data_IF_929289511667
#
_entry.id   IF_929289511667
#
_cell.length_a   1.000
_cell.length_b   1.000
_cell.length_c   1.000
_cell.angle_alpha   90.00
_cell.angle_beta   90.00
_cell.angle_gamma   90.00
#
_symmetry.space_group_name_H-M   'P 1'
#
loop_
_entity.id
_entity.type
_entity.pdbx_description
1 polymer ?
#
# COMPACT_ATOMS: atom_id res chain seq x y z
N UNK A 1 -16.44 18.79 11.31
CA UNK A 1 -17.30 18.52 10.14
C UNK A 1 -18.14 19.27 10.15
N UNK A 2 -19.25 19.20 10.85
CA UNK A 2 -20.64 19.44 10.16
C UNK A 2 -20.24 21.12 9.95
N UNK A 3 -19.78 21.87 11.24
CA UNK A 3 -19.11 23.17 10.66
C UNK A 3 -18.55 23.41 9.78
N UNK A 4 -17.59 22.65 9.35
CA UNK A 4 -16.85 23.16 8.06
C UNK A 4 -17.81 22.91 6.93
N UNK A 5 -18.50 21.89 6.83
CA UNK A 5 -19.81 21.37 6.05
C UNK A 5 -20.78 22.85 5.71
N UNK A 6 -20.96 23.83 6.74
CA UNK A 6 -21.76 24.58 6.99
C UNK A 6 -21.07 26.28 5.96
N UNK A 7 -19.63 26.04 6.55
CA UNK A 7 -19.02 27.83 6.28
C UNK A 7 -18.62 27.05 5.19
N UNK A 8 -17.95 25.89 4.01
CA UNK A 8 -17.99 26.28 2.72
C UNK A 8 -19.30 25.59 2.05
N UNK A 9 -20.08 25.48 2.58
CA UNK A 9 -21.70 25.29 1.98
C UNK A 9 -21.59 23.95 0.71
N UNK A 10 -20.66 22.70 1.64
CA UNK A 10 -20.96 21.44 1.00
C UNK A 10 -22.01 20.58 1.46
N UNK A 11 -21.94 20.35 0.51
CA UNK A 11 -23.58 19.27 0.59
C UNK A 11 -22.93 17.93 -0.09
N UNK A 12 -22.87 16.98 1.10
CA UNK A 12 -22.46 15.60 1.10
C UNK A 12 -23.36 14.61 -0.48
N UNK A 13 -22.26 13.93 -1.01
CA UNK A 13 -23.00 13.05 -2.30
C UNK A 13 -22.39 14.00 -3.63
N UNK A 14 -21.86 15.64 -3.20
CA UNK A 14 -21.79 16.27 -4.25
C UNK A 14 -20.40 16.44 -4.65
N UNK A 15 -19.59 16.51 -5.94
CA UNK A 15 -18.20 16.39 -6.11
C UNK A 15 -17.50 17.16 -5.16
N UNK A 16 -17.68 18.48 -4.51
CA UNK A 16 -17.61 19.34 -3.62
C UNK A 16 -17.04 18.77 -2.55
N UNK A 17 -18.16 17.39 -1.60
CA UNK A 17 -17.88 17.14 -0.49
C UNK A 17 -16.84 15.69 -0.82
N UNK A 18 -16.07 16.07 -2.10
CA UNK A 18 -14.91 14.60 -2.14
C UNK A 18 -14.08 14.79 -1.19
N UNK A 19 -13.37 16.70 -1.09
CA UNK A 19 -12.36 17.02 -0.11
C UNK A 19 -12.38 16.02 1.09
N UNK A 20 -13.80 16.33 1.79
CA UNK A 20 -14.45 15.73 3.13
C UNK A 20 -14.46 14.20 3.04
N UNK A 21 -14.67 13.33 2.04
CA UNK A 21 -14.45 11.86 2.09
C UNK A 21 -13.48 11.68 1.96
N UNK A 22 -12.19 11.84 1.47
CA UNK A 22 -10.91 12.31 1.27
C UNK A 22 -10.18 11.90 2.69
N UNK A 23 -10.48 12.39 3.76
CA UNK A 23 -9.49 12.22 5.15
C UNK A 23 -10.16 10.63 5.00
N UNK A 24 -11.47 9.85 4.95
CA UNK A 24 -11.17 8.47 5.30
C UNK A 24 -10.36 7.30 4.36
N UNK A 25 -10.94 8.08 2.85
CA UNK A 25 -10.51 6.80 1.75
C UNK A 25 -10.01 7.88 0.80
N UNK A 26 -9.20 7.45 0.02
CA UNK A 26 -8.51 8.09 -1.52
C UNK A 26 -9.59 8.26 -2.12
N UNK A 27 -9.12 9.42 -3.20
CA UNK A 27 -9.59 9.89 -4.81
C UNK A 27 -8.75 9.96 -5.38
N UNK A 28 -9.03 10.23 -6.77
CA UNK A 28 -7.64 10.49 -7.44
C UNK A 28 -7.66 12.15 -7.66
N UNK A 29 -6.34 12.18 -8.31
CA UNK A 29 -6.41 13.83 -8.50
C UNK A 29 -6.75 14.35 -9.92
N UNK A 30 -7.71 15.29 -9.80
CA UNK A 30 -8.49 15.48 -11.15
C UNK A 30 -8.06 15.81 -12.47
N UNK A 31 -6.55 15.69 -12.35
CA UNK A 31 -5.75 15.72 -14.01
C UNK A 31 -4.99 14.37 -13.89
N UNK A 32 -5.50 13.43 -13.71
CA UNK A 32 -5.02 12.09 -13.86
C UNK A 32 -6.30 11.32 -14.52
N UNK A 33 -6.03 10.13 -14.78
CA UNK A 33 -7.32 9.70 -15.74
C UNK A 33 -7.02 8.29 -14.78
N UNK A 34 -8.21 7.55 -15.24
CA UNK A 34 -8.31 6.27 -14.10
C UNK A 34 -7.49 5.12 -14.45
N UNK A 35 -6.58 5.26 -15.63
CA UNK A 35 -5.76 4.53 -16.22
C UNK A 35 -4.34 4.86 -15.58
N UNK A 36 -3.93 6.06 -15.13
CA UNK A 36 -3.12 6.60 -14.63
C UNK A 36 -2.88 6.14 -13.13
N UNK A 37 -4.28 6.74 -12.59
CA UNK A 37 -4.19 6.04 -10.85
C UNK A 37 -4.09 4.83 -10.48
N UNK A 38 -4.91 3.84 -11.41
CA UNK A 38 -4.17 2.42 -11.23
C UNK A 38 -3.18 1.75 -11.69
N UNK A 39 -2.20 2.31 -12.12
CA UNK A 39 -0.61 2.24 -12.50
C UNK A 39 0.47 2.68 -11.77
N UNK A 40 -0.28 3.91 -10.89
CA UNK A 40 0.47 4.77 -9.23
C UNK A 40 0.32 3.47 -8.25
N UNK A 41 -0.87 3.32 -8.19
CA UNK A 41 -1.14 2.43 -7.26
C UNK A 41 -0.57 1.20 -7.51
N UNK A 42 -0.45 0.31 -8.34
CA UNK A 42 0.34 -0.68 -8.76
C UNK A 42 1.82 -0.48 -8.86
N UNK A 43 2.56 0.51 -8.79
CA UNK A 43 3.56 0.91 -8.53
C UNK A 43 4.07 0.89 -7.60
N UNK A 44 3.49 1.68 -6.46
CA UNK A 44 3.21 2.32 -4.63
C UNK A 44 3.92 0.81 -4.28
N UNK A 45 2.30 0.13 -4.54
CA UNK A 45 2.24 -0.69 -3.58
C UNK A 45 3.26 -2.20 -4.16
N UNK A 46 3.88 -1.99 -5.16
CA UNK A 46 5.37 -3.31 -5.14
C UNK A 46 6.27 -2.67 -4.77
N UNK A 47 6.37 -1.22 -4.82
CA UNK A 47 7.86 -0.39 -4.15
C UNK A 47 7.55 -1.02 -2.58
N UNK A 48 6.38 -0.68 -2.24
CA UNK A 48 6.01 -1.35 -0.67
C UNK A 48 6.38 -2.73 -0.19
N UNK A 49 5.55 -3.87 -0.52
CA UNK A 49 5.91 -4.81 -0.78
C UNK A 49 7.54 -5.43 -0.86
N UNK A 50 7.99 -5.13 -2.05
CA UNK A 50 9.09 -5.06 -2.22
C UNK A 50 9.95 -4.95 -0.94
N UNK A 51 9.91 -3.58 -0.64
CA UNK A 51 10.75 -3.33 0.41
C UNK A 51 10.30 -3.89 2.01
N UNK A 52 9.38 -4.10 2.14
CA UNK A 52 8.78 -4.70 3.29
C UNK A 52 9.86 -6.06 3.03
N UNK A 53 9.42 -6.86 2.04
CA UNK A 53 10.06 -8.05 2.41
C UNK A 53 11.68 -8.01 2.22
N UNK A 54 12.41 -7.10 1.96
CA UNK A 54 13.63 -6.65 1.86
C UNK A 54 14.40 -6.41 3.45
N UNK A 55 13.20 -6.14 4.30
CA UNK A 55 13.71 -5.24 5.07
C UNK A 55 13.29 -6.38 6.65
N UNK A 56 12.51 -7.15 5.94
CA UNK A 56 11.89 -8.36 7.00
C UNK A 56 13.07 -9.82 6.70
N UNK A 57 13.67 -9.84 5.51
CA UNK A 57 14.94 -10.79 5.53
C UNK A 57 16.15 -10.58 6.03
N UNK A 58 16.11 -11.48 7.19
CA UNK A 58 17.55 -11.71 8.02
C UNK A 58 18.85 -12.07 6.98
N UNK A 59 18.34 -12.88 5.46
CA UNK A 59 19.48 -12.98 4.74
C UNK A 59 20.15 -11.83 4.15
N UNK A 60 19.06 -10.37 4.18
CA UNK A 60 19.62 -9.39 3.59
C UNK A 60 20.21 -7.90 4.10
N UNK A 61 21.54 -8.76 4.48
CA UNK A 61 22.40 -8.06 5.33
C UNK A 61 22.08 -8.09 6.70
N UNK A 62 22.34 -6.80 7.49
CA UNK A 62 21.91 -7.17 8.98
C UNK A 62 21.42 -7.09 9.33
N UNK A 63 20.48 -8.16 10.29
CA UNK A 63 18.90 -8.43 10.83
C UNK A 63 18.42 -6.92 11.55
N UNK A 64 17.17 -6.36 11.10
CA UNK A 64 17.16 -5.37 11.18
C UNK A 64 16.34 -5.16 12.64
N UNK A 65 15.56 -6.55 13.12
CA UNK A 65 14.97 -6.86 14.29
C UNK A 65 13.97 -5.94 14.47
N UNK A 66 14.15 -5.28 15.96
CA UNK A 66 13.26 -4.25 16.58
C UNK A 66 13.06 -3.31 15.64
N UNK A 67 13.72 -2.63 14.51
CA UNK A 67 13.56 -1.78 13.57
C UNK A 67 13.06 -1.67 12.57
N UNK A 68 12.59 -3.25 12.02
CA UNK A 68 11.69 -3.10 10.80
C UNK A 68 10.65 -2.46 11.14
N UNK A 69 9.84 -2.46 11.93
CA UNK A 69 8.52 -1.01 11.83
C UNK A 69 8.59 -0.40 11.88
N UNK A 70 9.43 0.53 12.18
CA UNK A 70 9.74 1.49 11.97
C UNK A 70 10.36 2.03 10.36
N UNK A 71 10.97 0.94 9.84
CA UNK A 71 11.56 1.46 8.38
C UNK A 71 10.75 1.06 7.77
N UNK A 72 9.28 0.43 7.95
CA UNK A 72 8.07 0.22 7.17
C UNK A 72 7.41 1.18 7.29
N UNK A 73 7.40 2.01 8.69
CA UNK A 73 6.78 3.14 8.66
C UNK A 73 7.25 4.26 8.09
N UNK A 74 8.73 4.73 7.98
CA UNK A 74 9.11 5.57 7.48
C UNK A 74 9.08 5.73 5.70
N UNK A 75 9.27 4.44 5.16
CA UNK A 75 9.18 4.21 3.78
C UNK A 75 7.63 4.44 3.52
N UNK A 76 6.60 4.07 4.41
CA UNK A 76 4.83 4.45 3.90
C UNK A 76 4.93 6.30 4.14
N UNK A 77 5.77 6.46 4.36
CA UNK A 77 5.81 8.06 4.83
C UNK A 77 6.49 9.06 3.73
N UNK A 78 6.94 8.01 3.33
CA UNK A 78 8.04 8.58 2.17
C UNK A 78 7.15 8.59 0.41
N UNK A 79 6.74 7.01 0.70
CA UNK A 79 5.69 6.81 -0.65
C UNK A 79 4.56 7.69 -0.49
N UNK A 80 3.86 8.46 1.03
CA UNK A 80 2.94 9.36 1.15
C UNK A 80 3.38 10.57 0.67
N UNK A 81 4.42 10.85 1.20
CA UNK A 81 4.89 12.80 0.82
C UNK A 81 4.95 12.87 -0.65
N UNK A 82 5.85 12.13 -1.56
CA UNK A 82 5.82 12.01 -2.83
C UNK A 82 4.92 11.61 -3.56
N UNK A 83 4.07 10.51 -3.14
CA UNK A 83 2.92 10.06 -4.60
C UNK A 83 1.37 10.57 -4.21
N UNK A 84 1.49 11.06 -2.41
CA UNK A 84 0.13 11.11 -2.35
C UNK A 84 -0.69 12.04 -2.74
N UNK A 85 -0.51 13.27 -3.46
CA UNK A 85 -0.79 14.65 -4.26
C UNK A 85 -1.74 13.44 -5.66
N UNK A 86 -1.35 12.10 -5.87
CA UNK A 86 -1.74 11.84 -7.14
C UNK A 86 -2.67 10.29 -7.21
N UNK A 87 -2.72 9.85 -5.72
CA UNK A 87 -4.00 9.18 -5.51
C UNK A 87 -4.71 8.66 -4.08
N UNK A 88 -3.47 9.70 -3.12
CA UNK A 88 -4.03 9.26 -1.71
C UNK A 88 -3.12 7.89 -1.21
N UNK A 89 -1.91 7.23 -1.95
CA UNK A 89 -1.56 6.61 -1.72
C UNK A 89 -2.42 5.19 -0.63
N UNK A 90 -2.60 4.78 -1.48
CA UNK A 90 -4.40 3.72 -1.00
C UNK A 90 -2.93 2.33 -0.27
N UNK A 91 -2.97 1.67 -1.52
CA UNK A 91 -1.33 0.74 -1.31
C UNK A 91 -2.33 -0.43 -0.56
N UNK A 92 -3.69 -0.39 -0.01
CA UNK A 92 -4.16 -1.54 0.94
C UNK A 92 -5.71 -1.48 0.59
N UNK A 93 -6.42 -2.51 0.08
CA UNK A 93 -7.76 -2.57 -0.23
C UNK A 93 -8.64 -2.03 1.05
N UNK A 94 -7.85 -2.73 2.10
CA UNK A 94 -9.21 -2.49 3.67
C UNK A 94 -8.51 -0.90 4.34
N UNK A 95 -7.75 -0.56 4.02
CA UNK A 95 -7.50 0.89 3.99
C UNK A 95 -8.35 1.83 3.61
N UNK A 96 -8.87 1.19 2.50
CA UNK A 96 -9.62 2.30 1.33
C UNK A 96 -11.08 2.02 1.20
N UNK A 97 -11.49 0.52 1.16
CA UNK A 97 -12.80 -0.11 1.04
C UNK A 97 -13.62 -0.06 2.30
N UNK A 98 -13.54 -0.25 3.68
CA UNK A 98 -13.80 0.06 4.84
C UNK A 98 -14.46 1.55 5.23
N UNK A 99 -13.59 2.55 4.69
CA UNK A 99 -13.67 3.70 4.77
C UNK A 99 -14.55 4.33 3.74
N UNK A 100 -14.53 3.95 2.74
CA UNK A 100 -15.42 3.95 1.50
C UNK A 100 -17.16 4.03 2.13
N UNK A 101 -17.05 2.74 2.39
CA UNK A 101 -18.48 1.88 2.70
C UNK A 101 -18.69 2.75 4.03
N UNK A 102 -18.02 2.99 4.73
CA UNK A 102 -18.67 3.94 5.79
C UNK A 102 -19.18 5.65 5.03
N UNK A 103 -18.54 5.96 4.35
CA UNK A 103 -18.63 7.08 4.08
C UNK A 103 -20.22 7.40 3.20
N UNK A 104 -20.35 6.25 2.51
CA UNK A 104 -21.51 5.67 1.88
C UNK A 104 -22.30 5.83 2.49
N UNK A 105 -22.27 5.38 3.66
CA UNK A 105 -23.81 5.13 5.03
C UNK A 105 -23.81 6.38 5.29
N UNK A 106 -22.64 7.48 5.57
CA UNK A 106 -22.48 8.52 6.23
C UNK A 106 -23.10 9.44 5.51
N UNK A 107 -23.75 9.57 4.36
CA UNK A 107 -24.52 10.30 3.68
C UNK A 107 -24.18 10.76 2.26
N UNK A 108 -22.85 10.28 2.21
CA UNK A 108 -21.84 10.67 1.02
C UNK A 108 -22.54 9.79 -0.47
N UNK A 109 -23.47 8.68 -0.01
CA UNK A 109 -23.53 8.04 -0.99
C UNK A 109 -23.09 7.24 -2.27
N UNK A 110 -23.49 7.47 -3.18
CA UNK A 110 -22.51 6.82 -4.52
C UNK A 110 -20.84 7.55 -4.76
N UNK A 111 -21.38 8.89 -4.90
CA UNK A 111 -20.03 9.56 -4.71
C UNK A 111 -18.79 8.75 -4.16
N UNK A 112 -18.98 8.01 -3.03
CA UNK A 112 -17.75 7.23 -2.37
C UNK A 112 -17.27 6.48 -2.55
N UNK A 113 -18.12 5.80 -3.81
CA UNK A 113 -17.43 4.29 -4.20
C UNK A 113 -16.99 5.05 -5.73
N UNK A 114 -17.28 5.87 -6.73
CA UNK A 114 -17.21 6.42 -7.58
C UNK A 114 -16.10 7.09 -7.81
N UNK A 115 -16.56 8.18 -6.74
CA UNK A 115 -15.05 9.55 -6.86
C UNK A 115 -15.74 10.61 -7.94
N UNK A 116 -16.84 10.45 -8.44
CA UNK A 116 -17.01 11.70 -9.23
C UNK A 116 -16.60 11.50 -10.64
N UNK A 117 -16.38 9.61 -11.16
CA UNK A 117 -15.69 9.57 -12.45
C UNK A 117 -16.42 8.39 -13.04
N UNK A 118 -16.60 8.61 -14.11
CA UNK A 118 -17.12 7.42 -14.92
C UNK A 118 -17.11 5.95 -14.35
N UNK A 119 -15.88 5.64 -14.62
CA UNK A 119 -15.37 4.56 -13.92
C UNK A 119 -15.41 4.46 -12.78
N UNK A 120 -16.04 3.77 -12.10
CA UNK A 120 -16.09 3.47 -10.33
C UNK A 120 -14.80 3.53 -9.56
N UNK A 121 -14.28 4.70 -8.86
CA UNK A 121 -12.80 4.77 -8.79
C UNK A 121 -12.37 3.48 -7.33
N UNK A 122 -13.49 3.18 -6.57
CA UNK A 122 -13.61 2.05 -5.36
C UNK A 122 -12.61 0.61 -6.47
N UNK A 123 -12.77 0.26 -7.20
CA UNK A 123 -11.85 -0.82 -8.75
C UNK A 123 -10.58 -0.51 -8.10
N UNK A 124 -9.76 0.72 -8.26
CA UNK A 124 -8.76 0.81 -8.33
C UNK A 124 -7.90 0.35 -6.72
N UNK A 125 -8.30 1.36 -5.86
CA UNK A 125 -7.47 1.16 -4.52
C UNK A 125 -7.73 -0.36 -3.97
N UNK A 126 -8.77 -1.62 -4.49
CA UNK A 126 -9.20 -3.12 -4.36
C UNK A 126 -8.15 -3.74 -5.39
N UNK A 127 -7.88 -3.45 -6.63
CA UNK A 127 -7.13 -4.04 -7.20
C UNK A 127 -5.62 -3.91 -7.81
N UNK A 128 -5.51 -2.92 -7.65
CA UNK A 128 -4.19 -2.37 -8.02
C UNK A 128 -2.98 -2.85 -6.90
N UNK A 129 -3.75 -2.17 -5.86
CA UNK A 129 -2.50 -2.96 -4.78
C UNK A 129 -2.54 -4.15 -4.50
N UNK A 130 -3.66 -4.93 -5.36
CA UNK A 130 -3.02 -6.71 -4.60
C UNK A 130 -2.53 -7.02 -6.13
N UNK A 131 -2.63 -6.19 -7.20
CA UNK A 131 -1.50 -6.99 -8.19
C UNK A 131 -0.11 -6.23 -7.76
N UNK A 132 -0.01 -4.87 -7.24
CA UNK A 132 1.66 -4.06 -6.90
C UNK A 132 1.94 -5.58 -6.36
N UNK A 133 1.29 -5.63 -4.73
CA UNK A 133 1.57 -6.34 -3.58
C UNK A 133 2.56 -7.68 -4.40
N UNK A 134 1.61 -8.87 -5.49
CA UNK A 134 1.94 -9.78 -6.45
C UNK A 134 3.45 -9.16 -6.53
N UNK A 135 3.41 -8.54 -7.35
CA UNK A 135 4.49 -7.75 -8.39
C UNK A 135 5.76 -7.56 -7.48
N UNK A 136 5.34 -6.80 -6.68
CA UNK A 136 6.85 -6.12 -5.44
C UNK A 136 7.45 -7.50 -5.21
N UNK A 137 6.52 -8.52 -4.67
CA UNK A 137 7.42 -9.74 -3.71
C UNK A 137 8.25 -11.30 -4.80
N UNK A 138 7.21 -10.83 -6.44
CA UNK A 138 7.76 -11.47 -7.19
C UNK A 138 9.12 -11.34 -7.67
N UNK A 139 8.82 -9.94 -7.94
CA UNK A 139 10.82 -9.18 -8.15
C UNK A 139 11.37 -9.17 -6.87
N UNK A 140 11.05 -9.16 -6.00
CA UNK A 140 11.92 -9.29 -4.96
C UNK A 140 12.72 -10.45 -4.75
N UNK A 141 11.86 -11.34 -4.70
CA UNK A 141 11.94 -13.09 -4.81
C UNK A 141 13.24 -13.06 -6.37
N UNK A 142 12.89 -12.89 -7.05
CA UNK A 142 12.99 -13.02 -8.16
C UNK A 142 14.44 -12.35 -8.67
N UNK A 143 14.57 -10.44 -8.14
CA UNK A 143 15.77 -10.15 -8.46
C UNK A 143 17.07 -9.72 -7.37
N UNK A 144 16.07 -10.02 -5.94
CA UNK A 144 16.98 -9.52 -4.57
C UNK A 144 17.21 -10.92 -4.20
N UNK A 145 16.20 -11.87 -3.60
CA UNK A 145 16.20 -13.10 -2.85
C UNK A 145 17.53 -14.14 -3.48
N UNK A 146 17.55 -14.21 -4.62
CA UNK A 146 17.85 -14.99 -5.34
C UNK A 146 19.45 -14.67 -5.27
N UNK A 147 19.78 -13.83 -5.13
CA UNK A 147 21.36 -13.21 -4.76
C UNK A 147 22.23 -13.33 -3.55
N UNK A 148 21.55 -13.59 -2.80
CA UNK A 148 21.50 -13.92 -1.32
C UNK A 148 22.13 -14.64 -0.99
N UNK A 149 23.03 -15.16 0.03
CA UNK A 149 23.72 -16.21 0.39
C UNK A 149 22.87 -16.53 1.51
N UNK A 150 22.36 -18.03 1.02
CA UNK A 150 21.49 -18.81 1.64
C UNK A 150 22.51 -19.40 2.88
N UNK A 151 21.75 -19.10 3.97
CA UNK A 151 22.40 -19.39 5.44
C UNK A 151 22.55 -20.41 5.24
N UNK A 152 23.48 -21.62 5.12
CA UNK A 152 23.11 -23.28 5.27
C UNK A 152 23.07 -23.47 6.55
N UNK A 153 22.12 -24.04 7.14
CA UNK A 153 21.54 -24.13 8.56
C UNK A 153 22.59 -24.65 9.21
N UNK A 154 23.30 -24.29 10.57
CA UNK A 154 24.60 -24.49 11.12
C UNK A 154 24.56 -26.26 11.49
N UNK A 155 23.57 -27.46 11.25
CA UNK A 155 22.73 -28.61 11.47
C UNK A 155 23.61 -29.30 10.78
N UNK A 156 24.14 -29.30 9.64
CA UNK A 156 24.72 -30.37 8.62
C UNK A 156 26.34 -30.32 8.92
N UNK A 157 26.88 -28.54 9.58
CA UNK A 157 28.13 -29.61 9.90
C UNK A 157 28.62 -29.94 11.73
N UNK A 158 27.58 -30.00 12.14
CA UNK A 158 27.76 -30.87 13.62
C UNK A 158 27.51 -32.29 13.72
N UNK A 159 26.35 -32.85 12.28
CA UNK A 159 26.00 -33.72 12.50
C UNK A 159 27.33 -34.73 12.15
N UNK A 160 28.13 -34.16 10.77
CA UNK A 160 29.33 -34.53 10.09
C UNK A 160 30.74 -34.75 11.23
N UNK A 161 31.08 -33.70 12.70
CA UNK A 161 31.81 -33.89 13.07
C UNK A 161 31.29 -34.82 14.24
N UNK A 162 30.23 -34.95 14.62
CA UNK A 162 29.74 -35.86 15.26
C UNK A 162 30.31 -37.46 14.80
N UNK A 163 29.83 -37.39 13.47
CA UNK A 163 30.34 -38.83 12.77
C UNK A 163 30.87 -39.27 12.70
N UNK A 164 32.67 -38.66 12.39
CA UNK A 164 34.07 -38.30 11.97
C UNK A 164 34.63 -39.05 13.61
N UNK A 165 33.74 -39.03 14.79
CA UNK A 165 34.83 -39.21 15.98
C UNK A 165 34.07 -40.94 16.73
N UNK A 166 33.94 -41.49 15.65
CA UNK A 166 33.80 -42.72 15.98
C UNK A 166 34.82 -44.24 15.22
#
# INVERSE_FOLDING_TARGET
FFDFEQTHHMVRGTQASLELASVFSTFPNPALSTGQAFLVEVIITAILMGVIMSLTDDNNGLPKGPLAPLLIGLLIAVIGSSMGPLTGFAMNPARDFGPKLMTFFAGWGEISFTGGRDIPYFLIPIFAPIIGACLGAAAYRGLIARHLPSVIPATKDAEHACRTRH
#
